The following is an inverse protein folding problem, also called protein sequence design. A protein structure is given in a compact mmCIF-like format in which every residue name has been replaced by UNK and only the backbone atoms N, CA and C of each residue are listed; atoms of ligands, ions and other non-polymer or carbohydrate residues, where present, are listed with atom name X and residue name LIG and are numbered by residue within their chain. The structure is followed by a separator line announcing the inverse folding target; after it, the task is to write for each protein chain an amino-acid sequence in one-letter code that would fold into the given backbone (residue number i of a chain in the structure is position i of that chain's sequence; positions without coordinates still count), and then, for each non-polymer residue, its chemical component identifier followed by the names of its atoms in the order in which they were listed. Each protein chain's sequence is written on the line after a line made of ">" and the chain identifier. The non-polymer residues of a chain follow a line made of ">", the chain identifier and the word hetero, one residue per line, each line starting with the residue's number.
data_IF_270822947016
#
_entry.id   IF_270822947016
#
_cell.length_a   1.000
_cell.length_b   1.000
_cell.length_c   1.000
_cell.angle_alpha   90.00
_cell.angle_beta   90.00
_cell.angle_gamma   90.00
#
_symmetry.space_group_name_H-M   'P 1'
#
loop_
_entity.id
_entity.type
_entity.pdbx_description
1 polymer ?
#
# COMPACT_ATOMS: atom_id res chain seq x y z
N UNK A 1 -11.40 -1.20 10.19
CA UNK A 1 -10.12 -0.94 9.56
C UNK A 1 -8.61 -1.24 10.40
N UNK A 2 -7.97 -1.75 9.26
CA UNK A 2 -6.60 -2.45 9.87
C UNK A 2 -5.61 -1.78 10.47
N UNK A 3 -5.69 -0.23 10.00
CA UNK A 3 -4.99 0.84 10.95
C UNK A 3 -5.17 0.67 12.53
N UNK A 4 -6.36 0.18 13.11
CA UNK A 4 -7.12 -0.02 14.19
C UNK A 4 -6.60 -1.03 15.05
N UNK A 5 -5.71 -2.08 14.13
CA UNK A 5 -5.17 -3.50 14.48
C UNK A 5 -3.45 -3.16 14.82
N UNK A 6 -3.23 -1.59 14.14
CA UNK A 6 -1.72 -1.99 13.90
C UNK A 6 -1.07 -2.60 12.38
N UNK A 7 -2.03 -3.19 11.61
CA UNK A 7 -2.07 -4.20 10.78
C UNK A 7 -2.32 -3.86 8.81
N UNK A 8 -2.07 -2.05 9.25
CA UNK A 8 -2.22 -1.61 8.34
C UNK A 8 -1.01 -0.74 8.31
N UNK A 9 -0.44 0.04 7.09
CA UNK A 9 0.75 1.53 7.26
C UNK A 9 0.37 2.47 5.52
N UNK A 10 -0.03 3.53 6.09
CA UNK A 10 0.02 4.44 4.50
C UNK A 10 1.51 5.23 4.00
N UNK A 11 2.72 4.30 3.30
CA UNK A 11 3.60 4.48 3.47
C UNK A 11 4.24 5.24 1.66
N UNK A 12 5.14 6.17 1.63
CA UNK A 12 5.84 7.15 1.03
C UNK A 12 7.43 6.76 1.06
N UNK A 13 8.13 6.06 -0.14
CA UNK A 13 9.54 5.88 0.08
C UNK A 13 10.61 7.34 -0.33
N UNK A 14 11.03 7.63 -0.12
CA UNK A 14 11.89 8.42 -0.57
C UNK A 14 12.83 8.48 -1.82
N UNK A 15 12.55 8.66 -2.94
CA UNK A 15 13.72 8.94 -3.79
C UNK A 15 12.35 7.64 -4.78
N UNK A 16 11.57 7.14 -4.15
CA UNK A 16 10.82 6.24 -5.17
C UNK A 16 9.35 6.68 -5.51
N UNK A 17 9.02 6.63 -7.26
CA UNK A 17 7.88 6.94 -7.49
C UNK A 17 6.72 6.16 -6.75
N UNK A 18 5.36 7.12 -6.35
CA UNK A 18 4.82 5.76 -5.71
C UNK A 18 3.76 4.96 -6.90
N UNK A 19 4.35 4.93 -8.18
CA UNK A 19 3.06 4.45 -8.96
C UNK A 19 4.40 2.80 -8.89
N UNK A 20 6.10 3.18 -8.71
CA UNK A 20 6.79 1.83 -8.70
C UNK A 20 6.49 1.38 -7.41
N UNK A 21 6.28 1.88 -6.30
CA UNK A 21 5.72 1.37 -4.89
C UNK A 21 4.31 0.39 -4.88
N UNK A 22 3.83 1.10 -5.50
CA UNK A 22 2.28 0.02 -6.09
C UNK A 22 2.57 -0.92 -6.58
N UNK A 23 3.33 -1.03 -7.81
CA UNK A 23 3.73 -2.17 -8.62
C UNK A 23 4.43 -3.43 -7.71
N UNK A 24 5.61 -2.87 -7.06
CA UNK A 24 6.15 -3.69 -6.14
C UNK A 24 5.05 -4.45 -5.04
N UNK A 25 4.50 -3.89 -4.36
CA UNK A 25 3.44 -4.52 -3.39
C UNK A 25 2.64 -4.98 -4.00
N UNK A 26 2.00 -4.81 -5.22
CA UNK A 26 0.56 -5.76 -6.25
C UNK A 26 1.82 -7.05 -6.23
N UNK A 27 3.02 -6.99 -6.37
CA UNK A 27 3.47 -7.90 -6.94
C UNK A 27 3.67 -9.13 -5.76
N UNK A 28 4.29 -8.68 -4.76
CA UNK A 28 4.44 -9.36 -3.82
C UNK A 28 2.49 -9.97 -3.13
N UNK A 29 1.72 -9.73 -3.41
CA UNK A 29 0.61 -10.32 -2.92
C UNK A 29 0.41 -10.63 -1.06
N UNK A 30 1.36 -9.58 -0.28
CA UNK A 30 1.28 -10.19 0.56
C UNK A 30 -0.05 -9.16 1.67
N UNK A 31 -0.96 -8.71 1.34
CA UNK A 31 -2.21 -8.55 1.94
C UNK A 31 -2.86 -6.58 0.70
N UNK A 32 -3.59 -6.49 1.72
CA UNK A 32 -4.32 -5.35 0.66
C UNK A 32 -3.54 -3.63 0.24
N UNK A 33 -3.42 -3.63 -0.31
CA UNK A 33 -3.02 -2.62 -1.84
C UNK A 33 -3.84 -1.68 -2.14
N UNK A 34 -3.99 -0.12 -1.45
CA UNK A 34 -4.72 1.13 -2.27
C UNK A 34 -3.52 1.99 -2.22
N UNK A 35 -4.11 2.59 -3.55
CA UNK A 35 -3.34 3.62 -4.21
C UNK A 35 -3.49 5.04 -4.55
N UNK A 36 -3.26 5.91 -3.66
CA UNK A 36 -3.63 7.45 -3.62
C UNK A 36 -2.89 7.87 -4.38
N UNK A 37 -3.16 8.38 -5.47
CA UNK A 37 -2.13 9.22 -6.12
C UNK A 37 -1.93 10.51 -6.19
N UNK A 38 -3.36 10.70 -5.88
CA UNK A 38 -3.81 12.75 -6.07
C UNK A 38 -2.97 13.12 -4.57
N UNK A 39 -2.78 12.45 -3.06
CA UNK A 39 -2.86 12.56 -1.89
C UNK A 39 -1.08 11.80 -1.55
N UNK A 40 -0.38 11.20 -2.91
CA UNK A 40 0.80 11.00 -2.94
C UNK A 40 1.25 9.41 -2.39
N UNK A 41 0.40 7.83 -2.02
CA UNK A 41 0.86 7.55 -1.35
C UNK A 41 0.21 6.26 -1.46
N UNK A 42 1.05 5.13 -0.85
CA UNK A 42 0.31 3.84 -1.27
C UNK A 42 -0.06 3.32 0.35
N UNK A 43 -1.22 2.55 0.41
CA UNK A 43 -1.89 2.25 1.34
C UNK A 43 -1.22 0.76 1.31
N UNK A 44 -0.91 -0.32 2.46
CA UNK A 44 -0.59 -1.24 2.34
C UNK A 44 -1.22 -2.18 3.78
N UNK A 45 -1.85 -3.48 3.73
CA UNK A 45 -2.03 -4.09 5.07
C UNK A 45 -1.70 -5.61 5.00
N UNK A 46 -2.12 -6.17 6.03
CA UNK A 46 -1.71 -7.73 5.84
C UNK A 46 -2.96 -8.36 5.85
N UNK A 47 -4.28 -8.07 5.37
CA UNK A 47 -5.16 -8.70 4.96
C UNK A 47 -5.36 -9.79 3.81
N UNK A 48 -6.81 -10.12 3.50
CA UNK A 48 -6.81 -10.62 2.00
C UNK A 48 -6.22 -9.35 0.86
N UNK A 49 -5.54 -10.37 -0.25
CA UNK A 49 -5.51 -9.91 -0.89
C UNK A 49 -5.97 -8.85 -1.95
N UNK A 50 -6.29 -7.68 -2.27
CA UNK A 50 -7.08 -7.29 -2.74
C UNK A 50 -6.58 -5.72 -3.42
N UNK A 51 -6.73 -5.07 -4.48
CA UNK A 51 -6.26 -3.84 -4.66
C UNK A 51 -7.44 -3.30 -5.16
N UNK A 52 -7.12 -1.58 -4.95
CA UNK A 52 -7.96 -0.36 -4.82
C UNK A 52 -7.33 0.98 -5.03
#
# INVERSE_FOLDING_TARGET
>A
SLHMQGRAVDVRLTGVDCGKLRKAAVALQSGGVGFYRKSDFVHLDTGDFRTW
#
